data_IF_765555940769
#
_entry.id   IF_765555940769
#
_cell.length_a   1.000
_cell.length_b   1.000
_cell.length_c   1.000
_cell.angle_alpha   90.00
_cell.angle_beta   90.00
_cell.angle_gamma   90.00
#
_symmetry.space_group_name_H-M   'P 1'
#
loop_
_entity.id
_entity.type
_entity.pdbx_description
1 polymer ?
#
# COMPACT_ATOMS: atom_id res chain seq x y z
N UNK A 1 -4.88 33.90 18.15
CA UNK A 1 -3.60 35.38 17.84
C UNK A 1 -2.04 34.42 18.20
N UNK A 2 -2.14 32.52 17.89
CA UNK A 2 -0.83 32.73 17.60
C UNK A 2 -0.52 31.36 16.56
N UNK A 3 -1.47 31.96 15.59
CA UNK A 3 -1.56 31.04 13.93
C UNK A 3 -0.43 30.80 13.56
N UNK A 4 0.20 31.92 12.88
CA UNK A 4 0.99 31.26 11.47
C UNK A 4 2.48 30.63 12.14
N UNK A 5 3.36 31.27 13.61
CA UNK A 5 4.44 30.75 13.51
C UNK A 5 3.77 29.08 14.33
N UNK A 6 3.27 28.64 15.05
CA UNK A 6 2.56 27.76 15.26
C UNK A 6 2.46 26.17 14.34
N UNK A 7 1.71 27.46 12.88
CA UNK A 7 1.47 26.49 11.85
C UNK A 7 2.40 26.14 11.25
N UNK A 8 3.76 27.07 10.94
CA UNK A 8 4.56 26.87 10.08
C UNK A 8 5.49 26.06 11.15
N UNK A 9 5.39 25.82 12.54
CA UNK A 9 6.42 24.99 13.47
C UNK A 9 5.99 23.22 13.17
N UNK A 10 4.79 23.40 12.93
CA UNK A 10 3.87 22.18 12.65
C UNK A 10 4.08 22.06 11.32
N UNK A 11 4.03 22.46 10.34
CA UNK A 11 4.11 21.89 9.10
C UNK A 11 5.61 21.68 8.89
N UNK A 12 6.66 21.98 9.64
CA UNK A 12 8.37 22.09 9.60
C UNK A 12 8.54 20.31 10.19
N UNK A 13 7.72 20.25 11.36
CA UNK A 13 7.61 18.93 12.08
C UNK A 13 6.64 17.61 11.26
N UNK A 14 5.97 18.01 10.67
CA UNK A 14 5.02 16.86 9.29
C UNK A 14 6.35 16.97 8.39
N UNK A 15 7.25 17.72 7.30
CA UNK A 15 7.90 17.58 6.68
C UNK A 15 9.27 16.40 7.30
N UNK A 16 9.64 16.75 8.55
CA UNK A 16 10.79 16.22 9.61
C UNK A 16 10.24 14.73 9.20
N UNK A 17 8.76 14.70 9.88
CA UNK A 17 8.38 13.33 10.41
C UNK A 17 8.23 12.53 8.86
N UNK A 18 8.24 13.33 7.63
CA UNK A 18 8.08 12.45 6.56
C UNK A 18 9.94 11.76 6.09
N UNK A 19 10.76 12.56 6.32
CA UNK A 19 11.76 12.37 5.38
C UNK A 19 12.52 11.40 7.24
N UNK A 20 12.39 11.47 8.44
CA UNK A 20 12.86 10.78 8.91
C UNK A 20 12.36 9.25 8.92
N UNK A 21 10.83 9.24 8.51
CA UNK A 21 10.04 8.06 8.64
C UNK A 21 10.73 7.43 6.90
N UNK A 22 11.26 8.10 6.41
CA UNK A 22 12.13 7.84 5.22
C UNK A 22 13.12 6.85 5.21
N UNK A 23 13.93 7.17 6.12
CA UNK A 23 14.63 6.89 6.41
C UNK A 23 15.01 5.69 7.85
N UNK A 24 13.76 5.38 8.77
CA UNK A 24 14.15 4.68 9.37
C UNK A 24 13.04 3.55 9.35
N UNK A 25 11.74 3.73 8.28
CA UNK A 25 10.69 3.00 8.19
C UNK A 25 11.08 1.61 7.78
N UNK A 26 12.12 1.45 6.56
CA UNK A 26 12.94 0.36 6.22
C UNK A 26 13.70 -0.43 7.39
N UNK A 27 14.06 -0.24 8.25
CA UNK A 27 14.93 -0.62 9.40
C UNK A 27 14.07 -1.43 10.04
N UNK A 28 12.96 -0.55 10.34
CA UNK A 28 11.55 -1.20 11.07
C UNK A 28 11.04 -2.49 10.40
N UNK A 29 10.56 -1.83 9.51
CA UNK A 29 9.97 -3.13 8.51
C UNK A 29 10.75 -4.10 8.39
N UNK A 30 12.24 -4.27 8.07
CA UNK A 30 12.47 -5.26 7.87
C UNK A 30 12.99 -6.40 9.49
N UNK A 31 12.93 -5.01 10.65
CA UNK A 31 13.06 -5.94 11.58
C UNK A 31 11.28 -6.76 11.84
N UNK A 32 10.28 -6.04 11.94
CA UNK A 32 8.71 -6.72 11.87
C UNK A 32 8.81 -7.89 10.99
N UNK A 33 9.15 -7.86 9.28
CA UNK A 33 9.20 -9.06 8.75
C UNK A 33 10.34 -10.29 9.23
N UNK A 34 11.62 -10.19 9.99
CA UNK A 34 12.24 -11.09 10.64
C UNK A 34 12.09 -11.61 11.45
N UNK A 35 11.37 -11.00 12.67
CA UNK A 35 11.04 -11.74 14.04
C UNK A 35 9.87 -11.57 14.34
N UNK A 36 8.80 -10.84 13.35
CA UNK A 36 7.70 -11.76 13.67
C UNK A 36 6.82 -12.43 12.72
N UNK A 37 5.68 -13.24 12.51
CA UNK A 37 4.98 -14.35 11.86
C UNK A 37 4.07 -13.22 11.07
N UNK A 38 3.98 -11.60 11.15
CA UNK A 38 3.12 -11.17 10.39
C UNK A 38 3.11 -11.47 8.97
N UNK A 39 4.50 -11.42 8.34
CA UNK A 39 4.30 -12.06 6.92
C UNK A 39 3.73 -13.06 6.24
N UNK A 40 4.19 -13.82 7.42
CA UNK A 40 3.60 -15.52 6.88
C UNK A 40 2.14 -15.27 6.87
N UNK A 41 1.48 -14.38 7.87
CA UNK A 41 0.08 -14.97 8.02
C UNK A 41 -1.09 -13.99 7.23
N UNK A 42 -0.51 -12.90 6.81
CA UNK A 42 -0.61 -11.92 5.59
C UNK A 42 -0.55 -13.13 4.26
N UNK A 43 0.89 -13.18 3.89
CA UNK A 43 0.97 -14.31 2.60
C UNK A 43 -0.15 -15.66 3.02
N UNK A 44 -0.31 -16.02 3.66
CA UNK A 44 -1.37 -17.36 3.90
C UNK A 44 -2.88 -16.77 3.67
N UNK A 45 -3.01 -15.71 4.35
CA UNK A 45 -4.24 -15.62 3.66
C UNK A 45 -4.74 -14.56 2.42
N UNK A 46 -3.81 -13.74 1.83
CA UNK A 46 -4.03 -13.21 0.48
C UNK A 46 -3.41 -14.81 -0.85
N UNK A 47 -2.85 -15.94 -0.13
CA UNK A 47 -2.78 -16.56 -0.93
C UNK A 47 -4.43 -17.62 -1.28
N UNK A 48 -4.82 -17.53 0.09
CA UNK A 48 -5.76 -18.62 -0.22
C UNK A 48 -7.11 -17.36 -0.45
N UNK A 49 -7.24 -16.13 -0.30
CA UNK A 49 -8.11 -15.46 -0.87
C UNK A 49 -8.01 -15.82 -2.42
N UNK A 50 -6.80 -15.44 -2.72
CA UNK A 50 -6.23 -15.87 -4.47
C UNK A 50 -6.33 -16.93 -5.02
N UNK A 51 -6.42 -18.01 -4.15
CA UNK A 51 -6.24 -19.66 -4.96
C UNK A 51 -7.99 -19.81 -4.70
N UNK A 52 -8.58 -19.15 -3.93
CA UNK A 52 -10.25 -19.27 -3.83
C UNK A 52 -10.64 -18.62 -4.63
N UNK A 53 -10.67 -17.41 -5.48
CA UNK A 53 -11.01 -16.40 -6.51
C UNK A 53 -10.46 -17.13 -7.65
N UNK A 54 -9.55 -17.89 -7.90
CA UNK A 54 -8.95 -18.19 -8.92
C UNK A 54 -9.74 -19.61 -9.17
N UNK A 55 -9.80 -20.53 -7.89
CA UNK A 55 -10.60 -21.58 -8.57
C UNK A 55 -12.07 -21.37 -8.45
N UNK A 56 -12.90 -20.50 -8.38
CA UNK A 56 -14.30 -20.08 -8.76
C UNK A 56 -13.97 -19.41 -10.54
N UNK A 57 -13.19 -18.69 -10.48
CA UNK A 57 -12.91 -18.56 -12.09
C UNK A 57 -12.96 -19.91 -13.04
N UNK A 58 -11.96 -20.86 -12.73
CA UNK A 58 -11.49 -22.10 -13.43
C UNK A 58 -12.63 -22.86 -13.54
N UNK A 59 -13.52 -22.41 -12.39
CA UNK A 59 -14.54 -23.59 -12.25
C UNK A 59 -15.77 -23.03 -13.12
N UNK A 60 -15.82 -22.06 -13.53
CA UNK A 60 -16.84 -21.19 -13.99
C UNK A 60 -16.19 -21.26 -15.98
N UNK A 61 -15.74 -20.98 -16.31
CA UNK A 61 -14.68 -21.38 -17.20
C UNK A 61 -14.85 -22.82 -18.20
N UNK A 62 -14.48 -23.68 -17.00
CA UNK A 62 -14.87 -25.70 -17.25
C UNK A 62 -16.24 -25.30 -17.59
N UNK A 63 -17.20 -25.05 -16.61
CA UNK A 63 -18.61 -25.45 -16.37
C UNK A 63 -18.78 -24.56 -18.11
N UNK A 64 -18.30 -23.36 -18.21
CA UNK A 64 -19.19 -22.67 -19.69
C UNK A 64 -18.09 -23.51 -20.85
N UNK A 65 -17.06 -24.41 -20.70
CA UNK A 65 -16.49 -25.05 -22.11
C UNK A 65 -17.12 -26.56 -21.96
N UNK A 66 -17.29 -27.37 -20.86
CA UNK A 66 -17.44 -29.09 -20.92
C UNK A 66 -19.08 -29.09 -20.48
N UNK A 67 -20.00 -27.53 -19.83
CA UNK A 67 -21.20 -27.81 -19.31
C UNK A 67 -22.43 -28.43 -20.90
N UNK A 68 -21.97 -27.53 -21.59
CA UNK A 68 -22.63 -27.98 -22.97
C UNK A 68 -22.44 -29.38 -23.57
N UNK A 69 -21.75 -30.17 -23.27
CA UNK A 69 -21.47 -31.46 -23.39
C UNK A 69 -21.82 -32.62 -22.23
N UNK A 70 -22.77 -32.24 -20.96
CA UNK A 70 -23.26 -32.60 -20.08
C UNK A 70 -22.17 -33.29 -19.24
N UNK A 71 -21.05 -32.64 -19.10
CA UNK A 71 -20.16 -33.12 -18.35
C UNK A 71 -19.68 -32.53 -16.98
N UNK A 72 -19.93 -33.28 -16.04
CA UNK A 72 -19.87 -32.15 -14.73
C UNK A 72 -18.30 -31.78 -13.96
N UNK A 73 -18.28 -30.95 -13.69
CA UNK A 73 -17.28 -30.19 -13.51
C UNK A 73 -16.61 -31.03 -11.85
N UNK A 74 -15.61 -31.54 -11.80
CA UNK A 74 -15.21 -32.25 -10.38
C UNK A 74 -14.22 -31.49 -10.12
N UNK A 75 -14.20 -31.30 -8.32
CA UNK A 75 -12.92 -30.65 -8.07
C UNK A 75 -11.42 -31.11 -8.34
N UNK A 76 -11.09 -32.31 -8.72
CA UNK A 76 -10.16 -32.68 -9.11
C UNK A 76 -10.00 -32.09 -10.81
N UNK A 77 -10.82 -31.92 -11.68
CA UNK A 77 -10.89 -30.92 -12.67
C UNK A 77 -10.04 -29.60 -12.69
N UNK A 78 -10.57 -28.88 -11.57
CA UNK A 78 -10.50 -27.37 -11.08
C UNK A 78 -8.89 -27.85 -10.30
N UNK A 79 -8.55 -28.58 -9.84
CA UNK A 79 -7.28 -28.58 -9.35
C UNK A 79 -6.20 -28.80 -10.27
N UNK A 80 -6.47 -30.04 -11.52
CA UNK A 80 -5.49 -30.23 -12.15
C UNK A 80 -5.44 -28.97 -12.99
N UNK A 81 -6.68 -28.22 -13.37
CA UNK A 81 -6.36 -26.89 -14.16
C UNK A 81 -5.05 -25.91 -13.35
N UNK A 82 -5.19 -25.82 -12.23
CA UNK A 82 -4.76 -24.93 -11.20
C UNK A 82 -3.72 -25.24 -11.13
N UNK A 83 -3.10 -26.83 -10.90
CA UNK A 83 -1.37 -27.38 -10.91
C UNK A 83 -0.57 -27.18 -12.47
N UNK A 84 -1.86 -26.93 -13.28
CA UNK A 84 -1.01 -26.51 -14.61
C UNK A 84 0.08 -25.47 -14.77
N UNK A 85 1.10 -25.38 -15.47
CA UNK A 85 2.20 -24.30 -15.83
C UNK A 85 1.06 -22.94 -16.41
N UNK A 86 1.31 -21.87 -15.61
CA UNK A 86 1.40 -20.83 -16.54
C UNK A 86 2.29 -20.33 -17.14
N UNK A 87 1.88 -19.45 -18.40
CA UNK A 87 2.70 -19.20 -19.53
C UNK A 87 2.36 -17.66 -19.13
N UNK A 88 3.64 -16.72 -19.81
CA UNK A 88 4.44 -15.47 -19.44
C UNK A 88 3.08 -14.57 -19.04
N UNK A 89 2.25 -14.97 -20.37
CA UNK A 89 1.04 -14.16 -20.46
C UNK A 89 0.08 -14.28 -19.64
N UNK A 90 -0.07 -15.13 -19.22
CA UNK A 90 -1.55 -15.36 -18.35
C UNK A 90 -0.96 -14.76 -17.13
N UNK A 91 0.09 -15.36 -16.65
CA UNK A 91 1.16 -14.32 -15.20
C UNK A 91 0.90 -13.31 -15.34
N UNK A 92 1.30 -12.48 -16.31
CA UNK A 92 0.81 -11.31 -17.05
C UNK A 92 -0.82 -10.44 -16.41
N UNK A 93 -1.18 -11.15 -17.42
CA UNK A 93 -2.92 -10.97 -16.86
C UNK A 93 -3.43 -11.31 -15.40
N UNK A 94 -3.22 -11.87 -14.69
CA UNK A 94 -3.13 -12.15 -13.46
C UNK A 94 -3.10 -11.29 -12.54
N UNK A 95 -1.64 -10.76 -12.76
CA UNK A 95 -1.33 -9.39 -12.32
C UNK A 95 -2.30 -8.32 -12.34
N UNK A 96 -2.65 -7.91 -13.93
CA UNK A 96 -3.04 -7.17 -14.46
C UNK A 96 -4.92 -6.96 -13.51
N UNK A 97 -5.64 -7.91 -13.31
CA UNK A 97 -6.32 -8.22 -12.02
C UNK A 97 -6.36 -7.92 -10.80
N UNK A 98 -5.04 -7.60 -10.02
CA UNK A 98 -5.00 -7.30 -9.16
C UNK A 98 -4.65 -6.06 -9.30
N UNK A 99 -5.42 -4.92 -8.23
CA UNK A 99 -4.74 -3.65 -8.39
C UNK A 99 -3.76 -3.18 -7.29
N UNK A 100 -2.40 -2.76 -7.84
CA UNK A 100 -1.19 -2.90 -7.30
C UNK A 100 -0.31 -1.49 -8.34
N UNK A 101 0.34 -0.96 -7.73
CA UNK A 101 1.28 -0.02 -8.35
C UNK A 101 1.99 -0.31 -9.37
N UNK A 102 2.11 0.22 -10.77
CA UNK A 102 2.27 -0.33 -12.26
C UNK A 102 4.13 -0.89 -11.97
N UNK A 103 4.75 -0.19 -11.10
CA UNK A 103 6.24 -0.42 -10.83
C UNK A 103 6.75 -1.80 -10.00
N UNK A 104 5.62 -2.30 -8.56
CA UNK A 104 5.16 -3.25 -7.97
C UNK A 104 4.90 -3.82 -8.97
N UNK A 105 4.57 -4.16 -10.19
CA UNK A 105 3.96 -5.10 -10.61
C UNK A 105 5.04 -5.33 -11.66
N UNK A 106 5.69 -4.84 -12.59
CA UNK A 106 6.84 -4.78 -12.99
C UNK A 106 7.91 -5.80 -12.12
N UNK A 107 8.39 -4.94 -10.98
CA UNK A 107 9.24 -5.74 -10.52
C UNK A 107 8.71 -7.21 -10.43
N UNK A 108 7.55 -7.66 -9.80
CA UNK A 108 6.98 -8.95 -9.46
C UNK A 108 7.12 -10.07 -10.82
N UNK A 109 6.93 -8.99 -11.92
CA UNK A 109 6.89 -9.83 -13.38
C UNK A 109 8.13 -10.42 -13.89
N UNK A 110 9.52 -9.07 -13.49
CA UNK A 110 10.68 -9.51 -13.50
C UNK A 110 11.52 -10.39 -13.12
N UNK A 111 10.90 -10.42 -11.56
CA UNK A 111 11.47 -11.54 -10.61
C UNK A 111 10.99 -12.69 -11.23
N UNK A 112 9.61 -12.60 -11.11
CA UNK A 112 9.00 -14.16 -11.68
C UNK A 112 9.44 -14.72 -12.79
N UNK A 113 10.15 -14.23 -13.80
CA UNK A 113 10.54 -14.49 -15.48
C UNK A 113 11.96 -15.26 -14.94
N UNK A 114 12.61 -14.28 -14.20
CA UNK A 114 13.89 -14.67 -13.90
C UNK A 114 14.15 -16.37 -13.04
N UNK A 115 13.18 -16.32 -12.16
CA UNK A 115 13.08 -16.99 -10.98
C UNK A 115 12.09 -18.14 -11.03
N UNK A 116 11.12 -18.53 -11.61
CA UNK A 116 9.93 -18.83 -11.35
C UNK A 116 9.28 -19.34 -13.13
N UNK A 117 10.12 -19.37 -13.86
CA UNK A 117 9.79 -20.11 -15.24
C UNK A 117 8.79 -21.33 -14.91
N UNK A 118 8.95 -21.93 -14.05
CA UNK A 118 8.39 -23.32 -14.50
C UNK A 118 7.26 -23.22 -13.02
N UNK A 119 6.49 -22.69 -12.54
CA UNK A 119 5.81 -22.04 -11.33
C UNK A 119 4.55 -22.90 -11.77
N UNK A 120 3.70 -23.35 -11.56
CA UNK A 120 2.12 -24.08 -11.74
C UNK A 120 1.39 -22.49 -10.66
N UNK A 121 0.25 -22.34 -11.58
CA UNK A 121 -0.73 -21.44 -11.03
C UNK A 121 -0.84 -21.17 -9.61
N UNK A 122 -0.92 -22.22 -8.80
CA UNK A 122 -1.06 -21.94 -7.39
C UNK A 122 0.44 -21.76 -6.69
N UNK A 123 1.52 -22.11 -6.87
CA UNK A 123 2.86 -21.55 -6.48
C UNK A 123 2.97 -20.27 -6.99
N UNK A 124 2.66 -19.75 -8.14
CA UNK A 124 2.69 -18.31 -8.44
C UNK A 124 1.56 -17.32 -7.50
N UNK A 125 0.68 -17.85 -7.11
CA UNK A 125 -0.07 -17.36 -6.26
C UNK A 125 0.61 -17.09 -5.18
N UNK A 126 1.30 -18.04 -4.34
CA UNK A 126 1.85 -17.65 -3.10
C UNK A 126 3.02 -17.01 -3.58
N UNK A 127 3.77 -16.74 -4.29
CA UNK A 127 4.67 -15.86 -4.84
C UNK A 127 3.74 -14.11 -4.98
N UNK A 128 3.40 -14.31 -5.66
CA UNK A 128 2.35 -12.87 -5.48
C UNK A 128 2.13 -12.12 -3.81
N UNK A 129 1.60 -13.12 -3.40
CA UNK A 129 0.92 -13.09 -1.95
C UNK A 129 2.38 -12.93 -1.21
N UNK A 130 3.28 -13.14 -1.17
CA UNK A 130 3.96 -13.26 -0.80
C UNK A 130 4.84 -11.73 -0.74
N UNK A 131 5.01 -11.41 -1.75
CA UNK A 131 5.24 -10.03 -2.46
C UNK A 131 3.84 -8.83 -1.61
N UNK A 132 3.05 -9.12 -2.19
CA UNK A 132 1.88 -8.12 -1.15
C UNK A 132 2.31 -8.50 -0.21
N UNK A 133 2.40 -9.47 0.70
CA UNK A 133 2.55 -9.21 2.38
C UNK A 133 3.60 -8.45 2.48
N UNK A 134 4.71 -8.70 2.42
CA UNK A 134 6.12 -7.56 2.03
C UNK A 134 5.48 -6.06 2.17
N UNK A 135 4.53 -5.89 1.02
CA UNK A 135 4.76 -4.66 0.46
C UNK A 135 3.32 -3.95 1.74
N UNK A 136 2.19 -4.64 2.06
CA UNK A 136 1.49 -4.09 2.70
C UNK A 136 2.17 -4.04 4.18
N UNK A 137 3.28 -4.77 4.74
CA UNK A 137 3.44 -4.76 6.08
C UNK A 137 4.74 -3.17 5.93
N UNK A 138 5.57 -3.39 4.83
CA UNK A 138 6.62 -1.97 4.48
C UNK A 138 5.34 -0.51 4.85
N UNK A 139 4.28 -0.48 3.98
CA UNK A 139 3.84 0.56 3.69
C UNK A 139 2.85 0.95 5.24
N UNK A 140 2.69 -0.15 5.42
CA UNK A 140 1.87 0.03 7.25
C UNK A 140 3.19 0.83 8.40
N UNK A 141 4.71 0.04 8.18
CA UNK A 141 5.45 0.27 9.21
C UNK A 141 5.93 2.12 8.47
N UNK A 142 5.66 1.71 7.04
CA UNK A 142 6.27 3.82 7.02
C UNK A 142 5.10 4.56 7.43
N UNK A 143 3.58 4.46 7.22
CA UNK A 143 2.99 5.19 8.54
C UNK A 143 2.59 4.78 9.88
N UNK A 144 2.79 3.72 10.28
CA UNK A 144 3.09 4.05 11.89
C UNK A 144 4.12 4.70 12.47
N UNK A 145 5.58 4.26 11.57
CA UNK A 145 6.74 5.74 11.87
C UNK A 145 6.42 6.89 11.67
N UNK A 146 6.06 7.03 10.76
CA UNK A 146 5.52 8.72 10.69
C UNK A 146 4.49 8.92 11.82
N UNK A 147 3.86 8.50 11.92
CA UNK A 147 2.50 8.94 13.16
C UNK A 147 3.51 9.08 14.45
N UNK A 148 3.98 7.71 14.91
CA UNK A 148 5.13 8.27 16.19
C UNK A 148 5.90 9.24 15.74
N UNK A 149 7.09 9.44 15.15
CA UNK A 149 7.84 10.21 15.01
C UNK A 149 7.14 11.64 15.02
N UNK A 150 5.97 12.09 14.59
CA UNK A 150 5.34 13.14 14.19
C UNK A 150 4.60 13.32 15.66
N UNK A 151 4.10 12.29 16.29
CA UNK A 151 3.98 12.68 17.76
C UNK A 151 4.81 13.04 19.00
N UNK A 152 6.05 12.16 18.48
CA UNK A 152 7.09 13.02 18.92
C UNK A 152 7.66 14.38 19.08
N UNK A 153 7.96 14.63 17.90
CA UNK A 153 8.13 15.64 17.92
C UNK A 153 7.21 16.81 18.11
N UNK A 154 5.75 16.97 17.80
CA UNK A 154 4.82 17.66 18.49
C UNK A 154 4.91 17.58 19.77
N UNK A 155 5.24 16.78 20.64
CA UNK A 155 4.92 16.22 22.19
C UNK A 155 6.63 17.57 22.74
N UNK A 156 7.56 17.21 22.45
CA UNK A 156 8.81 17.95 21.83
C UNK A 156 8.47 19.71 21.65
N UNK A 157 7.55 20.24 21.07
CA UNK A 157 7.44 21.17 20.47
C UNK A 157 6.83 21.77 21.00
N UNK A 158 5.94 20.90 21.62
CA UNK A 158 4.83 21.27 23.19
C UNK A 158 5.38 22.20 24.35
N UNK A 159 6.04 21.08 24.67
CA UNK A 159 7.35 21.10 25.52
C UNK A 159 8.42 22.65 25.78
N UNK A 160 8.53 22.84 24.32
CA UNK A 160 9.84 23.66 23.83
C UNK A 160 8.54 24.99 23.86
N UNK A 161 7.41 25.12 23.85
CA UNK A 161 6.47 25.89 23.67
C UNK A 161 5.83 26.48 24.58
N UNK A 162 5.94 25.81 25.75
CA UNK A 162 5.92 25.98 27.37
C UNK A 162 6.90 26.97 27.56
N UNK A 163 8.44 26.62 27.43
CA UNK A 163 9.23 27.30 27.72
C UNK A 163 9.88 28.54 27.06
N UNK A 164 9.35 28.87 25.98
CA UNK A 164 9.25 29.76 24.97
C UNK A 164 8.52 30.61 24.94
N UNK A 165 8.06 31.66 25.44
CA UNK A 165 6.93 33.22 25.44
C UNK A 165 7.05 33.71 23.49
N UNK A 166 6.34 32.89 23.18
CA UNK A 166 6.29 33.33 21.67
C UNK A 166 5.80 34.68 21.08
N UNK A 167 6.23 35.28 20.82
CA UNK A 167 5.56 37.05 20.28
C UNK A 167 4.60 36.93 19.33
N UNK A 168 3.62 37.51 19.48
CA UNK A 168 2.66 37.16 18.85
C UNK A 168 2.66 38.54 17.50
N UNK A 169 2.45 37.89 16.25
CA UNK A 169 2.27 38.71 14.60
C UNK A 169 1.02 38.78 14.41
N UNK A 170 0.62 40.24 13.86
CA UNK A 170 -0.94 40.58 14.06
C UNK A 170 -1.69 40.23 13.27
N UNK A 171 -2.07 40.53 11.99
CA UNK A 171 -3.85 39.95 11.59
C UNK A 171 -3.33 39.26 9.96
N UNK A 172 -1.74 39.40 9.93
CA UNK A 172 -1.10 38.01 8.88
C UNK A 172 -1.39 36.89 9.06
N UNK A 173 -1.35 36.56 10.35
CA UNK A 173 -1.14 35.45 11.07
C UNK A 173 -2.24 34.19 10.51
N UNK A 174 -3.36 34.63 10.71
CA UNK A 174 -4.71 34.49 10.44
C UNK A 174 -4.86 33.56 9.35
N UNK A 175 -3.99 34.08 8.41
CA UNK A 175 -4.64 33.71 6.55
C UNK A 175 -3.31 32.64 6.44
N UNK A 176 -2.15 33.00 6.90
CA UNK A 176 -0.97 32.04 6.69
C UNK A 176 -1.19 30.81 7.41
N UNK A 177 -1.99 30.97 8.55
CA UNK A 177 -2.51 30.01 9.73
C UNK A 177 -2.95 29.13 9.08
N UNK A 178 -4.08 29.72 8.03
CA UNK A 178 -4.83 27.97 7.14
C UNK A 178 -4.22 27.80 6.35
N UNK A 179 -3.28 28.62 5.91
CA UNK A 179 -2.59 28.04 4.60
C UNK A 179 -1.76 26.94 4.88
N UNK A 180 -0.81 27.02 5.76
CA UNK A 180 0.46 25.80 6.26
C UNK A 180 -0.36 24.62 6.99
N UNK A 181 -2.16 25.25 7.82
CA UNK A 181 -2.88 23.87 8.43
C UNK A 181 -2.95 23.33 7.26
N UNK A 182 -3.66 23.75 6.27
CA UNK A 182 -4.33 23.42 5.26
C UNK A 182 -3.45 22.32 4.62
N UNK A 183 -2.15 22.76 4.74
CA UNK A 183 -0.92 21.65 3.64
C UNK A 183 -0.45 20.63 4.20
N UNK A 184 -0.50 20.80 6.27
CA UNK A 184 -0.03 19.55 6.89
C UNK A 184 -1.52 18.61 6.41
N UNK A 185 -2.33 19.50 6.45
CA UNK A 185 -3.54 18.43 6.18
C UNK A 185 -3.50 17.45 5.05
N UNK A 186 -3.21 17.91 4.07
CA UNK A 186 -3.18 17.28 3.00
C UNK A 186 -1.73 16.27 3.09
N UNK A 187 -0.64 16.46 3.76
CA UNK A 187 0.32 15.84 3.71
C UNK A 187 -0.52 14.25 5.06
N UNK A 188 -1.39 14.65 5.81
CA UNK A 188 -1.80 13.56 6.69
C UNK A 188 -2.54 12.70 5.56
N UNK A 189 -3.66 13.27 4.34
CA UNK A 189 -4.25 12.75 3.33
C UNK A 189 -3.55 12.03 2.48
N UNK A 190 -2.47 12.34 1.82
CA UNK A 190 -1.26 12.07 1.43
C UNK A 190 -1.18 10.41 1.57
N UNK A 191 -0.66 10.68 3.09
CA UNK A 191 -0.07 9.55 3.78
C UNK A 191 -1.01 8.52 3.91
N UNK A 192 -2.54 8.78 4.19
CA UNK A 192 -3.55 7.21 3.98
C UNK A 192 -3.56 7.13 2.48
N UNK A 193 -3.85 7.90 1.71
CA UNK A 193 -3.48 6.99 0.36
C UNK A 193 -2.37 6.19 0.05
N UNK A 194 -1.01 6.53 0.61
CA UNK A 194 0.11 5.57 0.56
C UNK A 194 -0.47 4.25 0.93
N UNK A 195 -0.83 4.49 2.17
CA UNK A 195 -1.46 3.35 2.66
C UNK A 195 -2.72 2.14 1.96
N UNK A 196 -3.17 3.09 1.23
CA UNK A 196 -4.64 2.30 0.42
C UNK A 196 -3.94 2.18 -0.95
N UNK A 197 -3.05 2.76 -1.59
CA UNK A 197 -2.53 1.91 -3.08
C UNK A 197 -1.69 0.12 -2.55
N UNK A 198 -1.10 0.21 -1.31
CA UNK A 198 -1.03 -1.20 -1.12
C UNK A 198 -1.73 -2.20 -0.69
N UNK A 199 -2.97 -1.58 0.34
CA UNK A 199 -4.04 -2.82 0.46
C UNK A 199 -5.14 -3.06 -0.64
N UNK A 200 -5.26 -2.25 -1.78
CA UNK A 200 -5.99 -2.44 -2.65
C UNK A 200 -6.38 -4.02 -3.27
N UNK A 201 -4.91 -4.58 -3.05
CA UNK A 201 -5.19 -6.48 -3.05
C UNK A 201 -6.22 -7.08 -2.29
N UNK A 202 -6.82 -6.16 -1.40
CA UNK A 202 -7.95 -6.45 -0.53
C UNK A 202 -9.42 -6.03 -1.31
N UNK A 203 -10.46 -6.96 -0.35
CA UNK A 203 -11.84 -6.65 -0.78
C UNK A 203 -11.85 -4.95 -0.40
N UNK A 204 -11.44 -4.18 0.55
CA UNK A 204 -11.87 -3.65 1.37
C UNK A 204 -10.80 -2.28 0.30
N UNK A 205 -9.85 -3.00 0.14
CA UNK A 205 -9.34 -1.81 -0.11
C UNK A 205 -9.91 -1.43 -1.46
N UNK A 206 -10.02 -2.28 -2.39
CA UNK A 206 -10.39 -2.10 -3.61
C UNK A 206 -12.21 -1.21 -3.14
N UNK A 207 -13.06 -1.41 -2.61
CA UNK A 207 -14.19 -0.50 -1.89
C UNK A 207 -13.53 1.02 -2.06
N UNK A 208 -12.39 0.83 -1.54
CA UNK A 208 -11.85 2.48 -0.85
C UNK A 208 -11.35 3.16 -1.74
N UNK A 209 -10.60 2.38 -2.93
CA UNK A 209 -10.17 2.69 -3.54
C UNK A 209 -10.78 3.22 -5.47
N UNK A 210 -11.79 2.50 -5.56
CA UNK A 210 -13.04 2.99 -6.36
C UNK A 210 -13.95 4.06 -5.68
N UNK A 211 -13.97 4.48 -4.32
CA UNK A 211 -14.26 5.56 -4.08
C UNK A 211 -13.83 6.26 -4.12
N UNK A 212 -12.22 6.40 -4.05
CA UNK A 212 -11.61 7.38 -4.27
C UNK A 212 -11.13 8.07 -5.51
N UNK A 213 -11.35 7.20 -6.41
CA UNK A 213 -11.54 7.55 -7.94
C UNK A 213 -12.70 7.85 -8.49
N UNK A 214 -14.18 7.46 -7.89
CA UNK A 214 -15.57 8.00 -8.48
C UNK A 214 -15.65 9.14 -7.88
N UNK A 215 -14.64 9.71 -7.14
CA UNK A 215 -14.73 11.32 -6.29
C UNK A 215 -13.53 12.24 -7.33
N UNK A 216 -13.84 13.62 -7.96
CA UNK A 216 -13.20 14.15 -8.28
C UNK A 216 -11.98 14.69 -7.66
N UNK A 217 -12.49 15.12 -6.21
CA UNK A 217 -11.53 15.81 -5.72
C UNK A 217 -10.44 14.61 -4.77
N UNK A 218 -11.01 13.29 -4.19
CA UNK A 218 -9.89 12.74 -3.82
C UNK A 218 -9.21 12.13 -4.63
N UNK A 219 -9.74 11.95 -6.21
CA UNK A 219 -8.69 11.64 -7.43
C UNK A 219 -8.30 12.71 -7.65
N UNK A 220 -8.59 14.04 -7.62
CA UNK A 220 -7.25 15.00 -7.79
C UNK A 220 -6.05 14.99 -6.92
N UNK A 221 -6.46 14.98 -5.68
CA UNK A 221 -5.65 15.09 -4.52
C UNK A 221 -4.56 13.36 -4.49
N UNK A 222 -5.25 12.64 -4.69
CA UNK A 222 -4.59 11.08 -5.05
C UNK A 222 -3.59 11.65 -6.60
N UNK A 223 -3.94 12.08 -7.20
CA UNK A 223 -2.80 12.30 -8.86
C UNK A 223 -2.31 12.79 -8.76
N UNK A 224 -1.91 13.66 -7.49
CA UNK A 224 -1.20 14.68 -7.11
C UNK A 224 -0.41 14.54 -5.94
N UNK A 225 -0.52 13.39 -5.55
CA UNK A 225 0.37 13.10 -3.80
C UNK A 225 1.81 12.91 -4.07
N UNK A 226 2.26 14.05 -3.61
CA UNK A 226 4.07 14.50 -3.62
C UNK A 226 5.02 12.88 -2.92
N UNK A 227 4.24 12.58 -2.32
CA UNK A 227 4.97 11.68 -1.05
C UNK A 227 4.77 10.16 -1.88
N UNK A 228 3.73 9.69 -2.65
CA UNK A 228 3.69 8.05 -3.28
C UNK A 228 5.01 7.93 -4.36
N UNK A 229 6.22 8.68 -4.61
CA UNK A 229 7.18 8.32 -5.27
C UNK A 229 7.81 7.81 -4.56
N UNK A 230 7.78 8.92 -3.28
CA UNK A 230 9.16 8.27 -1.95
C UNK A 230 8.52 7.08 -1.54
N UNK A 231 7.72 7.07 -1.18
CA UNK A 231 6.82 5.29 -0.73
C UNK A 231 7.23 3.96 -1.71
N UNK A 232 6.95 4.36 -2.98
CA UNK A 232 7.41 3.64 -4.66
C UNK A 232 8.87 3.53 -4.22
N UNK A 233 9.53 4.23 -3.77
CA UNK A 233 11.35 4.33 -3.86
C UNK A 233 11.63 3.17 -2.94
N UNK A 234 11.39 3.73 -1.72
CA UNK A 234 11.23 2.84 -0.48
C UNK A 234 11.08 1.40 -0.35
N UNK A 235 9.40 1.08 -1.31
CA UNK A 235 9.47 -0.37 -1.25
C UNK A 235 9.61 -1.32 -2.26
N UNK A 236 9.93 -0.45 -3.44
CA UNK A 236 10.24 -1.08 -4.30
C UNK A 236 11.70 -1.88 -4.17
N UNK A 237 12.42 -1.42 -2.72
CA UNK A 237 14.09 -1.62 -2.88
C UNK A 237 14.11 -3.21 -1.90
N UNK A 238 12.59 -3.48 -2.13
CA UNK A 238 12.28 -5.03 -1.43
C UNK A 238 12.54 -6.02 -2.00
N UNK A 239 13.26 -6.10 -3.27
CA UNK A 239 13.69 -6.96 -4.41
C UNK A 239 15.28 -6.96 -4.68
#
# INVERSE_FOLDING_TARGET
>A
RRGFLRSVFKLLITILSVVLSYVLAPLIANWVISYTTLDDKLQTSIATQMEETARQQVKNQLEASVGQYGITVTDDMVNAALDTQLSENQRSDMLYQISMPENARETILQNASENVANYAARSFYQYVAGCLAKMIIRAGVYVLTFLAISLLLFLLYMLLSLALRMASLGGLNRVMGAVFGGAQVLVYIWMAFIILHYVVGTSAGNVLMQQIQDNVVLSFIDSHNLLQPLADRMIAKIF
#
